data_IF_843269252695
#
_entry.id   IF_843269252695
#
_cell.length_a   1.000
_cell.length_b   1.000
_cell.length_c   1.000
_cell.angle_alpha   90.00
_cell.angle_beta   90.00
_cell.angle_gamma   90.00
#
_symmetry.space_group_name_H-M   'P 1'
#
loop_
_entity.id
_entity.type
_entity.pdbx_description
1 polymer ?
#
# COMPACT_ATOMS: atom_id res chain seq x y z
N UNK A 1 16.63 -18.96 -9.21
CA UNK A 1 15.22 -19.05 -8.28
C UNK A 1 15.12 -17.03 -7.91
N UNK A 2 13.79 -16.99 -7.80
CA UNK A 2 13.61 -15.53 -7.34
C UNK A 2 13.62 -15.47 -5.81
N UNK A 3 14.27 -13.72 -5.49
CA UNK A 3 14.18 -13.72 -3.90
C UNK A 3 13.64 -12.48 -4.02
N UNK A 4 12.90 -12.56 -2.95
CA UNK A 4 11.94 -11.47 -2.65
C UNK A 4 12.63 -10.82 -1.21
N UNK A 5 13.26 -9.22 -1.69
CA UNK A 5 13.84 -8.51 -0.29
C UNK A 5 12.74 -7.54 0.07
N UNK A 6 12.36 -7.67 1.44
CA UNK A 6 11.33 -6.68 1.56
C UNK A 6 11.09 -5.56 2.61
N UNK A 7 10.88 -4.22 2.66
CA UNK A 7 11.33 -3.84 3.90
C UNK A 7 10.09 -2.47 3.87
N UNK A 8 9.15 -2.96 5.13
CA UNK A 8 7.61 -1.88 5.45
C UNK A 8 8.69 -0.98 6.23
N UNK A 9 8.10 0.09 6.59
CA UNK A 9 8.67 1.49 6.99
C UNK A 9 7.44 2.25 6.99
N UNK A 10 7.12 3.01 8.28
CA UNK A 10 6.30 4.20 8.98
C UNK A 10 7.14 5.08 9.57
N UNK A 11 6.10 6.17 9.28
CA UNK A 11 6.78 7.18 10.47
C UNK A 11 5.77 8.84 10.07
N UNK A 12 5.43 9.43 11.36
CA UNK A 12 4.67 10.00 11.62
C UNK A 12 4.27 11.42 10.88
N UNK A 13 5.88 11.67 10.26
CA UNK A 13 6.13 12.93 9.17
C UNK A 13 6.47 13.58 10.46
N UNK A 14 6.69 15.10 10.25
CA UNK A 14 7.22 16.25 10.91
C UNK A 14 5.73 17.23 11.31
N UNK A 15 4.80 16.89 10.60
CA UNK A 15 3.48 17.69 11.25
C UNK A 15 2.61 16.91 11.94
N UNK A 16 2.59 16.09 11.48
CA UNK A 16 1.21 15.00 12.40
C UNK A 16 2.00 14.96 13.55
N UNK A 17 0.77 14.51 14.66
CA UNK A 17 1.34 14.65 15.99
C UNK A 17 1.48 13.11 16.58
N UNK A 18 0.29 12.30 15.40
CA UNK A 18 0.38 10.85 15.53
C UNK A 18 0.37 10.22 14.21
N UNK A 19 0.65 8.99 14.51
CA UNK A 19 0.52 8.14 13.14
C UNK A 19 -0.80 7.37 12.98
N UNK A 20 -1.27 7.91 11.69
CA UNK A 20 -2.62 7.51 11.36
C UNK A 20 -2.67 6.22 10.37
N UNK A 21 -1.02 6.13 9.75
CA UNK A 21 -1.41 5.24 8.87
C UNK A 21 -0.85 3.51 9.79
N UNK A 22 -1.38 2.39 8.68
CA UNK A 22 -0.55 1.05 9.23
C UNK A 22 0.09 0.66 8.27
N UNK A 23 1.28 -0.21 7.94
CA UNK A 23 1.17 -1.23 7.18
C UNK A 23 1.18 -2.62 7.83
N UNK A 24 1.22 -3.54 6.69
CA UNK A 24 0.91 -5.04 6.87
C UNK A 24 2.20 -5.62 6.18
N UNK A 25 2.99 -6.30 6.61
CA UNK A 25 4.30 -7.44 5.48
C UNK A 25 4.07 -8.86 6.14
N UNK A 26 3.32 -9.44 5.64
CA UNK A 26 2.81 -11.03 5.55
C UNK A 26 2.02 -10.70 7.03
N UNK A 27 2.06 -11.36 7.97
CA UNK A 27 1.65 -11.25 8.98
C UNK A 27 1.54 -9.86 10.20
N UNK A 28 2.79 -9.15 9.91
CA UNK A 28 3.15 -8.36 10.76
C UNK A 28 2.62 -6.77 10.94
N UNK A 29 1.79 -5.92 11.39
CA UNK A 29 1.02 -5.24 11.59
C UNK A 29 1.84 -3.91 12.39
N UNK A 30 2.68 -2.90 11.21
CA UNK A 30 3.07 -2.18 12.46
C UNK A 30 2.78 -0.53 11.92
N UNK A 31 2.57 0.50 13.21
CA UNK A 31 2.30 2.01 13.01
C UNK A 31 3.60 2.70 13.04
N UNK A 32 4.83 2.07 13.36
CA UNK A 32 6.00 2.73 13.66
C UNK A 32 7.13 1.83 13.41
N UNK A 33 8.27 2.52 13.36
CA UNK A 33 9.49 2.39 12.60
C UNK A 33 9.88 1.51 11.19
N UNK A 34 10.80 0.45 11.38
CA UNK A 34 10.73 -0.64 10.09
C UNK A 34 10.87 -1.90 10.32
N UNK A 35 10.20 -2.80 9.70
CA UNK A 35 10.28 -4.27 9.38
C UNK A 35 11.09 -4.88 7.92
N UNK A 36 11.91 -5.72 8.10
CA UNK A 36 12.26 -6.29 6.72
C UNK A 36 12.54 -7.78 6.83
N UNK A 37 12.15 -8.36 6.02
CA UNK A 37 12.16 -9.32 5.68
C UNK A 37 12.59 -10.22 3.91
N UNK A 38 13.23 -11.13 4.29
CA UNK A 38 13.43 -11.58 2.54
C UNK A 38 13.29 -13.22 2.67
N UNK A 39 12.64 -13.55 1.73
CA UNK A 39 12.68 -14.87 1.21
C UNK A 39 12.83 -15.76 -0.28
N UNK A 40 12.41 -16.88 -0.41
CA UNK A 40 12.62 -17.51 -1.67
C UNK A 40 11.04 -17.57 -2.49
N UNK A 41 11.88 -17.45 -4.04
CA UNK A 41 10.32 -17.21 -4.32
C UNK A 41 9.26 -19.07 -4.21
N UNK A 42 10.06 -19.78 -3.93
CA UNK A 42 9.48 -21.19 -3.89
C UNK A 42 8.71 -21.48 -2.21
N UNK A 43 8.87 -20.05 -1.36
CA UNK A 43 8.57 -20.44 -0.08
C UNK A 43 7.26 -20.96 0.47
N UNK A 44 7.44 -21.99 0.88
CA UNK A 44 6.15 -23.01 1.48
C UNK A 44 5.15 -22.31 2.08
N UNK A 45 5.20 -20.74 2.31
CA UNK A 45 3.82 -19.57 3.06
C UNK A 45 3.24 -19.47 2.33
N UNK A 46 4.52 -18.73 0.98
CA UNK A 46 3.41 -18.00 -0.65
C UNK A 46 3.01 -19.12 -1.17
N UNK A 47 3.74 -20.01 -1.13
CA UNK A 47 2.62 -21.15 -2.22
C UNK A 47 1.05 -21.22 -1.66
N UNK A 48 1.13 -21.44 -0.22
CA UNK A 48 0.14 -21.88 0.11
C UNK A 48 -1.07 -21.03 0.44
N UNK A 49 -0.69 -19.86 0.93
CA UNK A 49 -1.83 -18.63 1.30
C UNK A 49 -1.64 -17.58 0.60
N UNK A 50 -0.26 -17.51 0.13
CA UNK A 50 0.06 -16.01 -0.66
C UNK A 50 0.76 -15.14 0.20
N UNK A 51 1.72 -13.65 0.03
CA UNK A 51 1.71 -13.14 1.01
C UNK A 51 1.42 -11.69 0.82
N UNK A 52 0.37 -11.13 2.06
CA UNK A 52 0.36 -9.86 1.63
C UNK A 52 1.27 -8.48 2.27
N UNK A 53 1.25 -7.57 1.24
CA UNK A 53 1.58 -6.70 1.55
C UNK A 53 1.05 -5.27 1.45
N UNK A 54 0.57 -4.72 2.43
CA UNK A 54 -0.64 -3.54 2.16
C UNK A 54 0.07 -2.05 3.28
N UNK A 55 -0.54 -1.58 2.52
CA UNK A 55 -0.41 -0.10 3.10
C UNK A 55 -2.14 0.45 3.75
N UNK A 56 -2.03 0.97 4.51
CA UNK A 56 -3.36 1.64 5.59
C UNK A 56 -3.06 3.37 5.56
N UNK A 57 -3.68 4.35 4.83
CA UNK A 57 -3.71 5.57 5.61
C UNK A 57 -5.43 5.39 6.14
N UNK A 58 -5.43 6.26 7.59
CA UNK A 58 -6.62 6.21 8.05
C UNK A 58 -7.26 7.54 8.08
N UNK A 59 -8.55 8.12 7.80
CA UNK A 59 -9.42 8.79 7.81
C UNK A 59 -10.48 8.98 9.43
N UNK A 60 -10.28 10.29 9.56
CA UNK A 60 -10.86 9.88 10.33
C UNK A 60 -10.84 10.86 12.26
N UNK A 61 -9.66 11.49 11.85
CA UNK A 61 -8.94 12.62 13.10
C UNK A 61 -8.41 11.65 13.88
N UNK A 62 -7.98 12.43 14.92
CA UNK A 62 -6.35 11.63 15.96
C UNK A 62 -6.95 10.39 16.27
N UNK A 63 -8.07 10.35 16.15
CA UNK A 63 -8.62 8.36 17.18
C UNK A 63 -9.42 7.89 16.11
N UNK A 64 -10.21 8.17 15.37
CA UNK A 64 -10.70 7.33 14.14
C UNK A 64 -9.55 7.15 13.08
N UNK A 65 -9.15 7.95 12.58
CA UNK A 65 -7.86 7.68 11.44
C UNK A 65 -7.03 6.74 12.06
N UNK A 66 -6.17 6.06 13.11
CA UNK A 66 -5.69 5.18 13.41
C UNK A 66 -6.32 3.71 14.18
N UNK A 67 -7.50 4.16 14.62
CA UNK A 67 -8.10 2.64 14.42
C UNK A 67 -8.86 2.36 13.53
N UNK A 68 -9.15 3.10 12.49
CA UNK A 68 -9.64 2.15 11.14
C UNK A 68 -8.44 1.90 10.20
N UNK A 69 -7.61 2.43 9.78
CA UNK A 69 -6.08 1.72 9.21
C UNK A 69 -5.62 0.71 10.44
N UNK A 70 -5.59 0.52 11.28
CA UNK A 70 -5.10 -0.65 12.23
C UNK A 70 -6.43 -2.13 12.05
N UNK A 71 -7.55 -1.79 12.46
CA UNK A 71 -8.86 -2.58 12.12
C UNK A 71 -9.13 -2.67 10.33
N UNK A 72 -8.87 -2.49 9.55
CA UNK A 72 -8.57 -2.61 8.20
C UNK A 72 -7.67 -3.85 8.05
N UNK A 73 -6.29 -3.45 8.16
CA UNK A 73 -5.26 -4.67 8.43
C UNK A 73 -5.39 -6.00 9.20
N UNK A 74 -5.65 -5.69 10.13
CA UNK A 74 -5.79 -6.53 11.40
C UNK A 74 -7.30 -7.53 10.95
N UNK A 75 -8.31 -6.87 10.62
CA UNK A 75 -9.07 -7.80 10.08
C UNK A 75 -8.68 -8.58 8.59
N UNK A 76 -8.24 -7.47 7.59
CA UNK A 76 -7.41 -8.43 6.06
C UNK A 76 -6.61 -9.48 6.84
N UNK A 77 -5.75 -9.44 7.89
CA UNK A 77 -5.31 -10.44 7.93
C UNK A 77 -5.43 -11.61 8.53
N UNK A 78 -6.29 -11.25 9.29
CA UNK A 78 -7.55 -12.74 9.90
C UNK A 78 -8.39 -13.41 9.03
N UNK A 79 -8.85 -12.50 7.93
CA UNK A 79 -10.12 -13.16 7.10
C UNK A 79 -9.21 -13.36 6.13
N UNK A 80 -8.03 -13.24 5.68
CA UNK A 80 -7.68 -13.69 4.45
C UNK A 80 -6.67 -14.70 4.59
N UNK A 81 -6.19 -14.80 5.78
CA UNK A 81 -5.24 -16.27 6.29
C UNK A 81 -5.71 -17.08 6.78
N UNK A 82 -7.15 -16.92 7.37
CA UNK A 82 -8.29 -17.75 7.48
C UNK A 82 -8.31 -18.80 6.88
N UNK A 83 -8.65 -18.80 5.37
CA UNK A 83 -9.01 -19.57 4.16
C UNK A 83 -7.37 -20.58 3.45
N UNK A 84 -7.22 -21.59 3.45
CA UNK A 84 -5.95 -21.79 1.88
C UNK A 84 -6.21 -20.88 1.08
N UNK A 85 -5.43 -20.72 0.24
CA UNK A 85 -5.36 -20.22 -1.42
C UNK A 85 -4.56 -21.17 -1.71
N UNK A 86 -5.10 -22.54 -2.30
CA UNK A 86 -4.37 -23.56 -2.56
C UNK A 86 -3.92 -22.73 -4.64
N UNK A 87 -4.54 -22.17 -4.98
CA UNK A 87 -4.51 -22.00 -6.31
C UNK A 87 -4.65 -20.06 -6.68
N UNK A 88 -4.40 -19.71 -7.78
CA UNK A 88 -4.49 -18.15 -8.28
C UNK A 88 -5.60 -17.79 -8.39
N UNK A 89 -6.55 -19.03 -8.82
CA UNK A 89 -7.87 -18.46 -8.71
C UNK A 89 -8.85 -18.44 -7.52
N UNK A 90 -8.23 -18.68 -6.34
CA UNK A 90 -9.12 -18.70 -4.91
C UNK A 90 -8.75 -17.45 -4.44
N UNK A 91 -7.22 -16.80 -4.93
CA UNK A 91 -6.96 -15.28 -4.43
C UNK A 91 -7.90 -14.35 -4.05
N UNK A 92 -8.48 -13.95 -5.49
CA UNK A 92 -9.45 -12.61 -5.84
C UNK A 92 -10.39 -13.27 -5.30
N UNK A 93 -11.14 -13.99 -5.02
CA UNK A 93 -12.45 -14.27 -3.98
C UNK A 93 -12.08 -14.31 -2.65
N UNK A 94 -11.07 -14.52 -2.33
CA UNK A 94 -10.43 -14.43 -0.70
C UNK A 94 -10.01 -12.73 -0.39
N UNK A 95 -9.21 -12.09 -1.30
CA UNK A 95 -8.96 -10.66 -1.12
C UNK A 95 -10.15 -9.51 -1.26
N UNK A 96 -11.24 -10.17 -1.75
CA UNK A 96 -12.91 -9.47 -1.75
C UNK A 96 -13.36 -9.92 -0.21
N UNK A 97 -13.43 -10.67 -0.26
CA UNK A 97 -14.15 -11.42 1.10
C UNK A 97 -13.41 -10.92 2.19
N UNK A 98 -12.26 -10.61 2.51
CA UNK A 98 -11.22 -10.22 3.52
C UNK A 98 -11.47 -8.75 3.47
N UNK A 99 -11.52 -8.02 2.69
CA UNK A 99 -11.68 -6.10 2.16
C UNK A 99 -13.01 -6.31 2.48
N UNK A 100 -14.07 -6.81 2.25
CA UNK A 100 -15.59 -6.95 2.74
C UNK A 100 -15.85 -6.59 4.43
N UNK A 101 -15.21 -8.12 4.87
CA UNK A 101 -15.22 -7.99 6.11
C UNK A 101 -14.39 -6.68 7.19
N UNK A 102 -13.22 -6.32 6.34
CA UNK A 102 -12.65 -5.30 7.29
C UNK A 102 -13.16 -3.86 6.87
N UNK A 103 -14.57 -3.39 5.52
CA UNK A 103 -15.21 -2.70 5.93
C UNK A 103 -16.08 -2.72 6.84
N UNK A 104 -17.04 -3.90 7.02
CA UNK A 104 -18.07 -4.14 7.54
C UNK A 104 -17.54 -3.53 9.36
N UNK A 105 -16.55 -4.23 9.44
CA UNK A 105 -16.55 -4.19 11.05
C UNK A 105 -15.57 -2.58 11.27
N UNK A 106 -14.91 -1.79 10.40
CA UNK A 106 -15.34 -0.85 10.46
C UNK A 106 -16.46 0.24 10.65
N UNK A 107 -17.55 -0.01 9.97
CA UNK A 107 -18.48 0.27 9.88
C UNK A 107 -19.37 0.37 11.48
N UNK A 108 -19.30 -0.91 11.47
CA UNK A 108 -19.71 -1.53 13.02
C UNK A 108 -19.30 -1.19 14.06
N UNK A 109 -17.82 -0.62 14.22
CA UNK A 109 -17.26 0.35 15.04
C UNK A 109 -17.73 1.67 15.19
N UNK A 110 -17.74 2.02 13.70
CA UNK A 110 -17.75 2.84 13.60
C UNK A 110 -19.49 3.52 14.14
N UNK A 111 -20.78 3.02 13.95
CA UNK A 111 -21.88 3.29 14.34
C UNK A 111 -21.96 3.04 16.08
N UNK A 112 -21.37 2.55 16.46
CA UNK A 112 -21.09 2.25 18.24
C UNK A 112 -20.71 3.79 19.06
N UNK A 113 -20.35 4.42 18.32
CA UNK A 113 -18.98 5.35 19.15
C UNK A 113 -19.06 6.74 18.69
N UNK A 114 -19.20 7.75 18.72
CA UNK A 114 -19.60 9.09 18.08
C UNK A 114 -18.33 9.74 17.59
N UNK A 115 -17.37 9.72 18.25
CA UNK A 115 -15.95 9.54 18.24
C UNK A 115 -14.93 9.01 17.10
N UNK A 116 -16.15 8.19 16.20
CA UNK A 116 -15.48 7.27 15.45
C UNK A 116 -16.52 7.42 13.94
N UNK A 117 -17.71 8.23 14.24
CA UNK A 117 -18.32 8.00 13.51
C UNK A 117 -18.12 8.33 11.91
N UNK A 118 -17.39 9.24 11.51
CA UNK A 118 -16.38 9.41 10.15
C UNK A 118 -15.35 8.79 10.06
N UNK A 119 -14.58 7.48 10.62
CA UNK A 119 -13.67 6.84 10.59
C UNK A 119 -13.75 6.01 9.46
N UNK A 120 -12.80 5.82 8.62
CA UNK A 120 -12.61 5.04 7.73
C UNK A 120 -10.60 4.99 6.80
N UNK A 121 -10.84 4.32 6.22
CA UNK A 121 -9.16 4.06 6.23
C UNK A 121 -8.91 3.66 4.72
N UNK A 122 -7.90 3.56 3.49
CA UNK A 122 -7.24 3.66 2.15
C UNK A 122 -7.15 1.62 3.19
N UNK A 123 -7.16 1.43 1.55
CA UNK A 123 -6.20 0.03 1.60
C UNK A 123 -5.66 0.06 0.23
N UNK A 124 -4.30 -0.31 -0.40
CA UNK A 124 -3.56 -0.65 -1.12
C UNK A 124 -2.50 -1.29 -0.62
N UNK A 125 -2.22 -2.17 -2.16
CA UNK A 125 -1.34 -3.06 -1.44
C UNK A 125 -1.44 -4.35 -2.65
N UNK A 126 -0.37 -5.44 -2.37
CA UNK A 126 -0.10 -6.65 -3.39
C UNK A 126 -0.47 -7.77 -2.32
N UNK A 127 -1.12 -8.86 -2.89
CA UNK A 127 -0.70 -10.28 -2.65
C UNK A 127 0.23 -10.92 -3.28
N UNK A 128 1.35 -11.45 -2.88
CA UNK A 128 2.35 -11.98 -3.77
C UNK A 128 2.04 -13.69 -3.78
N UNK A 129 2.13 -14.38 -4.82
CA UNK A 129 2.23 -15.95 -4.57
C UNK A 129 2.98 -15.91 -5.69
N UNK A 130 4.23 -17.03 -5.24
CA UNK A 130 5.28 -17.39 -6.25
C UNK A 130 5.81 -15.96 -6.95
N UNK A 131 5.84 -16.03 -8.30
CA UNK A 131 6.33 -15.05 -8.80
C UNK A 131 5.04 -13.93 -9.70
N UNK A 132 3.81 -14.10 -9.18
CA UNK A 132 2.15 -13.58 -9.38
C UNK A 132 1.70 -12.61 -8.02
N UNK A 133 1.60 -11.61 -8.92
CA UNK A 133 0.91 -10.55 -7.74
C UNK A 133 -0.41 -10.08 -8.33
N UNK A 134 -1.39 -9.87 -7.10
CA UNK A 134 -2.17 -8.90 -7.39
C UNK A 134 -2.79 -7.87 -6.51
N UNK A 135 -2.73 -6.66 -7.48
CA UNK A 135 -2.66 -5.78 -6.59
C UNK A 135 -4.17 -4.76 -6.18
N UNK A 136 -4.30 -4.78 -4.78
CA UNK A 136 -5.84 -4.09 -4.25
C UNK A 136 -5.78 -2.59 -4.32
N UNK A 137 -6.70 -1.94 -4.69
CA UNK A 137 -6.73 -0.23 -4.32
C UNK A 137 -7.98 -0.33 -3.50
N UNK A 138 -8.48 0.56 -2.81
CA UNK A 138 -9.91 1.51 -2.21
C UNK A 138 -8.98 2.50 -1.54
N UNK A 139 -8.81 3.80 -2.06
CA UNK A 139 -8.38 4.89 -1.61
C UNK A 139 -7.29 5.43 -2.98
N UNK A 140 -6.72 6.64 -2.19
CA UNK A 140 -5.31 7.08 -3.07
C UNK A 140 -4.17 6.79 -2.76
N UNK A 141 -3.72 6.23 -1.41
CA UNK A 141 -2.70 5.06 -1.71
C UNK A 141 -2.35 4.46 -2.39
N UNK A 142 -1.23 4.44 -3.44
CA UNK A 142 -0.50 3.70 -3.99
C UNK A 142 0.12 2.70 -4.28
N UNK A 143 0.43 1.81 -5.62
CA UNK A 143 1.12 0.84 -5.99
C UNK A 143 1.73 1.17 -7.13
N UNK A 144 3.36 0.89 -7.04
CA UNK A 144 4.00 1.44 -8.37
C UNK A 144 4.73 -0.15 -8.31
N UNK A 145 5.06 -0.54 -9.85
CA UNK A 145 5.74 -1.08 -10.43
C UNK A 145 7.12 -0.23 -10.77
N UNK A 146 8.51 -0.57 -10.68
CA UNK A 146 9.52 -0.11 -11.33
C UNK A 146 10.27 -1.23 -11.92
N UNK A 147 10.92 -1.03 -13.42
CA UNK A 147 11.00 -2.09 -14.28
C UNK A 147 11.30 -1.29 -15.27
N UNK A 148 13.29 -1.86 -15.69
CA UNK A 148 13.70 -1.48 -16.55
C UNK A 148 13.93 0.42 -16.69
N UNK A 149 14.12 0.72 -15.59
CA UNK A 149 14.21 2.43 -15.79
C UNK A 149 13.03 3.21 -15.24
N UNK A 150 11.27 2.54 -15.80
CA UNK A 150 10.32 2.86 -15.90
C UNK A 150 9.70 2.51 -14.60
N UNK A 151 9.29 3.71 -13.94
CA UNK A 151 8.31 3.61 -12.82
C UNK A 151 6.89 4.06 -12.99
N UNK A 152 5.77 3.12 -13.12
CA UNK A 152 4.82 2.27 -13.80
C UNK A 152 3.74 2.89 -12.29
N UNK A 153 2.82 4.07 -11.77
CA UNK A 153 1.30 3.07 -11.41
C UNK A 153 0.56 1.97 -11.46
N UNK A 154 0.55 0.97 -10.79
CA UNK A 154 0.01 -0.49 -10.62
C UNK A 154 -1.98 0.29 -10.19
N UNK A 155 -2.02 0.61 -9.48
CA UNK A 155 -3.36 1.48 -8.83
C UNK A 155 -3.83 2.60 -9.32
N UNK A 156 -5.17 2.92 -9.17
CA UNK A 156 -5.71 4.21 -9.52
C UNK A 156 -6.11 4.95 -8.49
N UNK A 157 -6.07 6.07 -8.46
CA UNK A 157 -6.27 7.00 -7.21
C UNK A 157 -7.91 6.83 -7.00
N UNK A 158 -8.71 6.76 -6.26
CA UNK A 158 -10.35 6.91 -5.94
C UNK A 158 -10.74 8.56 -5.41
N UNK A 159 -10.07 9.33 -5.94
CA UNK A 159 -10.72 10.88 -5.34
C UNK A 159 -11.48 11.49 -6.18
N UNK A 160 -11.80 12.62 -6.55
CA UNK A 160 -12.81 13.72 -6.87
C UNK A 160 -12.09 13.88 -7.98
N UNK A 161 -10.77 14.25 -8.03
CA UNK A 161 -9.73 14.73 -8.85
C UNK A 161 -9.61 13.93 -10.10
N UNK A 162 -9.25 12.13 -9.25
CA UNK A 162 -9.09 11.12 -10.60
C UNK A 162 -10.19 10.75 -11.22
N UNK A 163 -11.42 11.05 -10.24
CA UNK A 163 -12.92 10.30 -11.49
C UNK A 163 -12.65 11.87 -12.25
N UNK A 164 -12.91 12.89 -12.16
CA UNK A 164 -12.40 13.72 -13.48
C UNK A 164 -11.28 13.52 -14.37
N UNK A 165 -10.57 13.10 -14.25
CA UNK A 165 -9.70 12.65 -14.90
C UNK A 165 -10.20 11.81 -16.24
N UNK A 166 -10.79 10.84 -15.70
CA UNK A 166 -11.27 9.31 -16.04
C UNK A 166 -12.65 9.75 -17.17
N UNK A 167 -13.03 10.61 -16.63
CA UNK A 167 -14.59 11.40 -16.74
C UNK A 167 -14.31 12.54 -18.54
N UNK A 168 -13.20 12.69 -18.47
CA UNK A 168 -12.77 13.87 -19.52
C UNK A 168 -12.64 15.10 -18.90
N UNK A 169 -12.69 15.50 -17.71
CA UNK A 169 -13.60 16.47 -17.37
C UNK A 169 -12.44 17.20 -16.73
N UNK A 170 -11.27 17.08 -16.62
CA UNK A 170 -9.81 17.72 -16.43
C UNK A 170 -8.67 17.00 -17.04
N UNK A 171 -7.16 17.64 -17.09
CA UNK A 171 -6.62 16.81 -17.80
C UNK A 171 -5.45 16.04 -16.04
N UNK A 172 -4.44 15.03 -16.64
CA UNK A 172 -3.93 14.80 -15.53
C UNK A 172 -3.03 16.00 -14.72
N UNK A 173 -2.45 16.94 -15.24
CA UNK A 173 -1.58 17.98 -14.52
C UNK A 173 -2.86 18.99 -14.18
N UNK A 174 -4.09 19.20 -14.66
CA UNK A 174 -5.10 19.73 -13.77
C UNK A 174 -5.55 19.31 -12.51
N UNK A 175 -4.88 17.90 -12.65
CA UNK A 175 -5.60 16.99 -11.38
C UNK A 175 -4.65 16.62 -10.52
N UNK A 176 -3.21 16.67 -10.47
CA UNK A 176 -2.32 17.20 -9.97
C UNK A 176 -2.23 18.66 -8.88
N UNK A 177 -2.81 19.66 -9.62
CA UNK A 177 -2.85 21.04 -9.03
C UNK A 177 -4.63 21.24 -8.38
N UNK A 178 -5.23 20.20 -8.43
CA UNK A 178 -6.61 20.47 -8.10
C UNK A 178 -7.20 20.26 -6.67
N UNK A 179 -7.19 21.19 -5.48
CA UNK A 179 -7.85 21.35 -4.16
C UNK A 179 -8.67 19.74 -4.39
N UNK A 180 -9.40 18.96 -4.98
CA UNK A 180 -10.03 18.12 -4.99
C UNK A 180 -9.04 16.47 -5.05
N UNK A 181 -7.62 16.68 -5.49
CA UNK A 181 -6.83 15.92 -4.90
C UNK A 181 -6.53 14.76 -3.98
N UNK A 182 -7.41 15.35 -2.92
CA UNK A 182 -7.15 14.25 -1.91
C UNK A 182 -8.67 14.52 -1.44
N UNK A 183 -9.30 14.42 -2.00
CA UNK A 183 -10.84 14.24 -1.71
C UNK A 183 -11.49 12.46 -2.00
N UNK A 184 -11.24 11.91 -1.01
CA UNK A 184 -11.88 10.37 -1.53
C UNK A 184 -13.30 9.95 -1.85
N UNK A 185 -13.27 9.24 -2.70
CA UNK A 185 -14.89 9.23 -3.67
C UNK A 185 -14.95 7.48 -2.83
N UNK A 186 -13.64 6.59 -2.86
CA UNK A 186 -14.15 5.22 -2.42
C UNK A 186 -12.77 4.71 -1.43
N UNK A 187 -13.17 4.62 0.01
CA UNK A 187 -12.69 3.92 0.97
C UNK A 187 -13.01 3.05 1.99
N UNK A 188 -12.62 2.37 2.76
CA UNK A 188 -13.54 1.27 3.42
C UNK A 188 -13.85 2.01 4.53
N UNK A 189 -15.25 1.96 4.75
CA UNK A 189 -16.19 2.80 5.83
C UNK A 189 -16.94 3.69 5.34
N UNK A 190 -16.84 4.09 3.99
CA UNK A 190 -17.36 4.87 2.83
C UNK A 190 -19.04 3.77 2.63
N UNK A 191 -20.06 4.84 2.34
CA UNK A 191 -21.02 4.15 2.04
C UNK A 191 -21.27 3.26 1.00
N UNK A 192 -20.29 3.61 -0.24
CA UNK A 192 -20.48 2.75 -1.12
C UNK A 192 -18.74 2.22 -1.36
N UNK A 193 -18.86 1.33 -0.75
CA UNK A 193 -17.10 0.54 -1.02
C UNK A 193 -17.21 -0.35 -2.18
N UNK A 194 -16.08 -0.66 -2.73
CA UNK A 194 -15.78 -1.32 -3.32
C UNK A 194 -14.12 -1.62 -3.73
N UNK A 195 -13.62 -2.67 -3.71
CA UNK A 195 -12.32 -2.83 -3.98
C UNK A 195 -11.97 -3.32 -5.33
N UNK A 196 -11.08 -2.35 -5.87
CA UNK A 196 -10.08 -3.02 -7.72
C UNK A 196 -9.27 -4.03 -7.19
N UNK A 197 -9.24 -4.82 -7.52
CA UNK A 197 -8.20 -5.97 -7.72
C UNK A 197 -8.01 -6.39 -9.46
N UNK A 198 -6.50 -5.90 -9.34
CA UNK A 198 -5.84 -5.91 -11.08
C UNK A 198 -4.88 -7.36 -10.38
N UNK A 199 -4.08 -7.67 -12.04
CA UNK A 199 -3.19 -8.71 -11.78
C UNK A 199 -1.90 -7.94 -12.36
N UNK A 200 -0.91 -8.37 -11.76
CA UNK A 200 0.13 -7.64 -12.75
C UNK A 200 1.07 -8.79 -13.67
N UNK A 201 1.89 -8.60 -14.80
CA UNK A 201 2.84 -9.57 -15.38
C UNK A 201 4.06 -10.18 -14.41
N UNK A 202 4.04 -11.68 -14.26
CA UNK A 202 5.01 -12.13 -13.64
C UNK A 202 6.20 -11.27 -12.98
N UNK A 203 6.57 -10.96 -12.02
CA UNK A 203 8.08 -10.56 -11.46
C UNK A 203 9.04 -11.21 -12.15
N UNK A 204 10.27 -10.14 -12.21
CA UNK A 204 11.33 -10.47 -12.31
C UNK A 204 11.85 -10.15 -11.92
N UNK A 205 13.53 -10.88 -12.29
CA UNK A 205 14.69 -10.26 -11.56
C UNK A 205 15.00 -8.75 -11.71
N UNK A 206 15.87 -7.90 -10.93
CA UNK A 206 15.45 -6.66 -10.85
C UNK A 206 13.78 -5.44 -11.06
N UNK A 207 13.06 -6.33 -10.81
CA UNK A 207 11.67 -5.66 -10.42
C UNK A 207 11.95 -5.08 -9.06
N UNK A 208 11.22 -4.20 -8.88
CA UNK A 208 10.47 -3.60 -7.42
C UNK A 208 9.10 -3.16 -7.51
N UNK A 209 8.41 -3.48 -6.08
CA UNK A 209 7.29 -3.05 -5.70
C UNK A 209 7.71 -1.98 -4.58
N UNK A 210 6.72 -0.87 -4.87
CA UNK A 210 6.95 0.58 -4.31
C UNK A 210 4.86 0.25 -3.94
N UNK A 211 4.83 -0.17 -2.46
CA UNK A 211 3.02 0.36 -1.81
C UNK A 211 3.46 1.71 -0.83
N UNK A 212 2.20 2.80 -1.08
CA UNK A 212 3.17 3.68 -0.41
C UNK A 212 1.37 4.21 0.01
N UNK A 213 1.52 5.46 1.38
CA UNK A 213 0.70 6.85 1.14
C UNK A 213 1.03 7.66 0.75
N UNK A 214 0.15 8.95 0.83
CA UNK A 214 0.06 9.86 -0.21
C UNK A 214 1.45 10.97 0.73
N UNK A 215 1.44 10.52 1.94
CA UNK A 215 2.57 11.43 2.50
C UNK A 215 4.23 10.94 1.68
N UNK A 216 4.04 9.74 1.20
CA UNK A 216 5.56 9.54 0.28
C UNK A 216 5.60 10.76 -1.01
N UNK A 217 4.56 9.91 -1.90
CA UNK A 217 4.31 10.60 -3.29
C UNK A 217 4.10 12.04 -3.68
N UNK A 218 3.44 12.40 -2.62
CA UNK A 218 3.26 13.73 -2.57
C UNK A 218 4.44 14.99 -2.08
N UNK A 219 5.48 14.27 -1.10
CA UNK A 219 6.74 15.13 -1.25
C UNK A 219 7.90 14.91 -1.62
N UNK A 220 7.78 13.68 -2.53
CA UNK A 220 8.78 13.00 -3.37
C UNK A 220 8.18 13.11 -5.15
N UNK A 221 7.36 13.04 -5.38
CA UNK A 221 7.19 13.10 -6.68
C UNK A 221 7.42 11.91 -7.29
N UNK A 222 6.89 11.33 -8.58
CA UNK A 222 6.87 9.80 -9.07
C UNK A 222 8.54 9.93 -9.93
N UNK A 223 8.97 11.25 -10.74
CA UNK A 223 9.95 11.28 -11.32
C UNK A 223 11.58 11.31 -10.07
N UNK A 224 11.59 11.67 -8.78
CA UNK A 224 12.07 11.62 -7.97
C UNK A 224 12.34 10.18 -7.46
N UNK A 225 11.16 9.26 -7.00
CA UNK A 225 10.66 8.03 -6.27
C UNK A 225 11.59 7.29 -7.74
N UNK A 226 11.71 7.53 -9.13
CA UNK A 226 12.17 6.81 -9.92
C UNK A 226 13.64 6.46 -9.85
N UNK A 227 13.82 7.59 -10.03
CA UNK A 227 15.51 8.11 -10.06
C UNK A 227 15.99 7.21 -8.46
N UNK A 228 15.81 7.42 -7.80
CA UNK A 228 16.06 6.56 -6.36
C UNK A 228 15.63 5.31 -6.27
N UNK A 229 14.99 4.66 -6.89
CA UNK A 229 14.89 3.13 -7.24
C UNK A 229 15.98 2.94 -8.07
N UNK A 230 16.47 3.79 -9.24
CA UNK A 230 17.46 3.81 -10.15
C UNK A 230 18.61 3.45 -9.46
N UNK A 231 19.04 4.07 -8.80
CA UNK A 231 19.92 4.71 -7.98
C UNK A 231 20.54 3.52 -7.37
N UNK A 232 19.40 2.96 -6.36
CA UNK A 232 19.24 1.84 -5.60
C UNK A 232 20.31 0.67 -5.91
N UNK A 233 18.98 -0.12 -7.35
CA UNK A 233 20.18 -1.30 -8.17
C UNK A 233 21.27 -0.78 -8.50
N UNK A 234 22.11 -0.27 -8.76
CA UNK A 234 23.35 0.43 -8.67
C UNK A 234 24.21 0.08 -7.26
N UNK A 235 23.52 0.56 -6.44
CA UNK A 235 24.54 1.03 -4.74
C UNK A 235 24.89 -0.57 -3.94
N UNK A 236 23.87 -1.27 -4.29
CA UNK A 236 24.19 -2.58 -3.56
C UNK A 236 23.43 -2.01 -2.26
N UNK A 237 22.84 -1.34 -1.81
CA UNK A 237 22.03 -0.82 -0.53
C UNK A 237 21.49 -1.67 0.09
N UNK A 238 21.11 -2.05 1.18
CA UNK A 238 19.72 -3.15 1.74
C UNK A 238 18.38 -2.03 1.18
N UNK A 239 17.67 -3.39 1.22
CA UNK A 239 15.77 -2.32 0.61
C UNK A 239 15.79 -1.91 2.12
N UNK A 240 16.27 -1.96 3.23
CA UNK A 240 16.07 -1.56 4.66
C UNK A 240 16.85 -0.03 4.72
N UNK A 241 17.86 -0.08 4.30
CA UNK A 241 18.47 1.60 4.29
C UNK A 241 17.54 2.38 3.32
N UNK A 242 17.15 1.68 1.75
CA UNK A 242 16.73 2.41 1.03
C UNK A 242 15.06 3.05 1.61
N UNK A 243 14.43 1.47 2.06
CA UNK A 243 13.20 2.48 2.90
C UNK A 243 13.31 3.90 3.77
N UNK A 244 14.17 3.33 5.01
CA UNK A 244 14.77 4.78 5.69
C UNK A 244 15.10 5.91 4.58
N UNK A 245 15.96 5.89 3.72
CA UNK A 245 16.06 7.24 2.96
C UNK A 245 14.89 7.74 2.56
N UNK A 246 13.95 6.82 1.72
CA UNK A 246 12.68 7.26 1.60
C UNK A 246 12.04 8.92 2.15
N UNK A 247 11.86 7.64 3.40
CA UNK A 247 11.49 8.42 4.79
C UNK A 247 12.37 9.76 4.70
N UNK A 248 13.70 9.82 4.96
CA UNK A 248 14.07 10.66 5.40
C UNK A 248 14.05 12.02 4.61
N UNK A 249 13.84 11.57 3.34
CA UNK A 249 13.95 12.71 2.32
C UNK A 249 12.41 13.10 1.97
N UNK A 250 11.56 12.18 2.42
CA UNK A 250 10.10 13.10 2.24
C UNK A 250 9.77 14.19 3.46
N UNK A 251 10.53 13.44 5.07
CA UNK A 251 10.52 14.18 5.60
C UNK A 251 11.15 15.81 5.85
N UNK A 252 12.49 15.40 5.08
CA UNK A 252 12.96 16.62 4.24
C UNK A 252 12.76 18.02 3.77
N UNK A 253 11.88 17.31 2.86
CA UNK A 253 10.58 17.83 1.89
C UNK A 253 9.68 18.49 2.82
N UNK A 254 9.86 18.03 3.87
CA UNK A 254 8.89 18.95 4.42
C UNK A 254 7.81 17.86 5.86
N UNK A 255 7.59 16.60 5.55
CA UNK A 255 7.07 15.49 6.25
C UNK A 255 5.33 15.81 6.48
N UNK A 256 4.81 16.33 5.51
CA UNK A 256 3.50 17.08 6.19
C UNK A 256 2.68 16.21 6.44
N UNK A 257 2.68 14.90 6.08
CA UNK A 257 1.84 13.85 6.69
C UNK A 257 2.03 13.03 7.18
N UNK A 258 1.75 11.91 7.23
CA UNK A 258 2.48 10.65 7.99
C UNK A 258 2.87 9.63 6.78
N UNK A 259 3.76 9.43 7.20
CA UNK A 259 4.85 8.46 5.76
C UNK A 259 5.06 6.87 5.91
N UNK A 260 4.51 6.08 4.89
CA UNK A 260 4.56 4.90 4.92
C UNK A 260 4.43 4.05 3.97
N UNK A 261 5.63 3.43 3.73
CA UNK A 261 5.80 2.56 2.27
C UNK A 261 6.08 1.12 2.46
N UNK A 262 5.88 0.36 1.92
CA UNK A 262 6.80 -1.44 1.51
C UNK A 262 7.40 -1.01 0.14
N UNK A 263 8.49 -1.45 0.41
CA UNK A 263 9.13 -1.51 -0.92
C UNK A 263 9.82 -2.83 -1.11
N UNK A 264 9.31 -4.17 -1.87
CA UNK A 264 9.74 -5.33 -2.31
C UNK A 264 10.92 -5.09 -3.64
N UNK A 265 12.00 -5.95 -3.40
CA UNK A 265 13.16 -5.98 -4.19
C UNK A 265 12.76 -7.11 -4.57
N UNK A 266 13.03 -7.64 -6.08
CA UNK A 266 13.12 -8.88 -6.68
C UNK A 266 14.81 -9.01 -7.55
N UNK A 267 15.28 -10.28 -7.02
CA UNK A 267 16.20 -10.59 -7.01
C UNK A 267 16.66 -12.38 -7.79
N UNK A 268 17.16 -12.21 -8.99
CA UNK A 268 17.75 -13.43 -9.12
C UNK A 268 19.28 -13.80 -8.30
N UNK A 269 18.88 -15.03 -7.44
CA UNK A 269 19.89 -15.91 -6.77
C UNK A 269 20.51 -17.17 -7.81
N UNK A 270 21.31 -16.71 -8.36
CA UNK A 270 22.05 -18.37 -9.02
C UNK A 270 22.40 -19.34 -8.51
N UNK A 271 21.46 -20.65 -8.24
CA UNK A 271 21.65 -21.62 -8.16
C UNK A 271 23.08 -22.44 -7.89
#
# INVERSE_FOLDING_TARGET
MLVFDICGATHPGRVRQYNEDHILVGRFIKNSGQLALSFSGDDDFTDRYGMLLCVADGIGGVAGGEMASRLTLLTLDKAFYAVRNPDAEAVVPALHQAADYAHKHIREVAAKRKEYADMGSTLSGVCLMGERYWVVNAGDSRVYRYRNGLLKPLSNDDTLAARAVRSGAMTFDQAAHSPDSHILTNFLGAADFSLAIDSGPALRDADSLLICSDGLYDMLGEDSLARHLQQFYASGVSCADQAGRLIALANERGGRDNISLILMLVRHEPG
#
